data_IF_008391816427
#
_entry.id   IF_008391816427
#
_cell.length_a   1.000
_cell.length_b   1.000
_cell.length_c   1.000
_cell.angle_alpha   90.00
_cell.angle_beta   90.00
_cell.angle_gamma   90.00
#
_symmetry.space_group_name_H-M   'P 1'
#
loop_
_entity.id
_entity.type
_entity.pdbx_description
1 polymer ?
#
# COMPACT_ATOMS: atom_id res chain seq x y z
N UNK A 1 15.11 6.04 -8.05
CA UNK A 1 13.61 6.24 -6.66
C UNK A 1 13.38 7.05 -6.64
N UNK A 2 12.07 7.72 -6.44
CA UNK A 2 11.48 8.65 -6.40
C UNK A 2 11.03 8.76 -4.35
N UNK A 3 10.74 7.51 -3.60
CA UNK A 3 10.83 7.26 -2.48
C UNK A 3 11.00 6.18 -2.10
N UNK A 4 10.80 5.89 -0.35
CA UNK A 4 11.07 4.54 0.06
C UNK A 4 10.21 4.73 1.36
N UNK A 5 8.87 3.69 1.30
CA UNK A 5 8.19 3.47 2.25
C UNK A 5 9.14 2.55 3.23
N UNK A 6 9.75 3.29 4.55
CA UNK A 6 10.51 2.60 5.67
C UNK A 6 9.54 2.39 6.84
N UNK A 7 8.41 2.74 7.25
CA UNK A 7 7.78 3.28 8.29
C UNK A 7 6.10 3.68 8.41
N UNK A 8 5.93 3.07 9.99
CA UNK A 8 4.52 3.26 10.08
C UNK A 8 3.90 2.29 11.23
N UNK A 9 2.79 2.28 11.06
CA UNK A 9 2.07 1.40 12.16
C UNK A 9 2.95 -0.27 12.52
N UNK A 10 3.32 -1.00 11.56
CA UNK A 10 3.78 -2.08 11.41
C UNK A 10 5.54 -2.15 12.15
N UNK A 11 5.92 -1.05 12.30
CA UNK A 11 7.30 -0.82 12.36
C UNK A 11 7.54 -1.29 13.64
N UNK A 12 6.10 0.05 13.93
CA UNK A 12 5.65 0.39 16.06
C UNK A 12 5.29 -1.02 16.48
N UNK A 13 4.62 -1.77 15.71
CA UNK A 13 4.03 -3.07 16.04
C UNK A 13 5.44 -4.22 16.58
N UNK A 14 6.32 -4.31 15.40
CA UNK A 14 7.41 -4.80 15.79
C UNK A 14 8.01 -4.19 16.67
N UNK A 15 8.92 -3.32 16.35
CA UNK A 15 9.83 -2.51 17.41
C UNK A 15 9.41 -2.79 18.62
N UNK A 16 8.56 -2.49 19.39
CA UNK A 16 7.59 -2.45 20.55
C UNK A 16 7.19 -3.52 21.27
N UNK A 17 6.47 -4.60 20.37
CA UNK A 17 6.32 -6.13 20.94
C UNK A 17 7.36 -6.93 20.76
N UNK A 18 8.29 -7.00 19.70
CA UNK A 18 8.80 -8.33 19.42
C UNK A 18 10.60 -7.90 19.40
N UNK A 19 11.04 -6.92 18.98
CA UNK A 19 12.26 -6.56 18.94
C UNK A 19 12.96 -5.51 20.25
N UNK A 20 12.03 -5.36 20.91
CA UNK A 20 12.10 -4.00 22.04
C UNK A 20 13.25 -2.88 21.65
N UNK A 21 13.15 -2.38 20.99
CA UNK A 21 13.49 -1.36 19.99
C UNK A 21 12.78 0.03 20.16
N UNK A 22 13.62 1.20 19.89
CA UNK A 22 12.99 2.46 19.63
C UNK A 22 12.73 2.81 18.21
N UNK A 23 11.36 3.06 17.27
CA UNK A 23 10.85 2.83 16.40
C UNK A 23 11.14 4.08 15.71
N UNK A 24 11.48 5.60 16.66
CA UNK A 24 12.02 6.74 16.17
C UNK A 24 13.49 6.62 15.57
N UNK A 25 14.31 6.11 16.85
CA UNK A 25 15.83 6.25 16.52
C UNK A 25 15.85 4.85 15.38
N UNK A 26 15.20 4.10 14.79
CA UNK A 26 14.99 3.18 13.22
C UNK A 26 15.20 4.45 12.49
N UNK A 27 13.67 4.88 12.71
CA UNK A 27 13.30 6.31 11.40
C UNK A 27 14.88 7.27 11.48
N UNK A 28 15.61 7.66 12.29
CA UNK A 28 16.53 8.28 12.35
C UNK A 28 18.05 7.81 11.51
N UNK A 29 18.37 6.73 11.85
CA UNK A 29 19.48 5.46 11.52
C UNK A 29 19.07 5.77 9.92
N UNK A 30 17.64 5.40 9.32
CA UNK A 30 17.24 4.99 7.62
C UNK A 30 17.64 6.53 7.50
N UNK A 31 17.32 7.85 7.79
CA UNK A 31 17.15 8.98 7.37
C UNK A 31 18.79 9.45 7.21
N UNK A 32 19.78 8.95 8.34
CA UNK A 32 21.38 9.23 8.10
C UNK A 32 22.20 7.91 7.11
N UNK A 33 21.72 7.15 6.91
CA UNK A 33 21.65 6.12 6.13
C UNK A 33 21.26 6.67 4.42
N UNK A 34 20.06 7.06 4.44
CA UNK A 34 19.77 7.35 2.84
C UNK A 34 19.05 8.54 2.81
N UNK A 35 20.06 9.48 2.68
CA UNK A 35 19.68 11.28 2.71
C UNK A 35 19.27 11.59 1.60
N UNK A 36 19.29 11.50 0.59
CA UNK A 36 19.23 11.46 -1.08
C UNK A 36 17.81 10.94 -1.21
N UNK A 37 16.72 10.48 -0.70
CA UNK A 37 15.93 9.81 -1.36
C UNK A 37 14.72 10.48 -0.14
N UNK A 38 12.93 10.53 -0.68
CA UNK A 38 12.22 10.59 0.15
C UNK A 38 11.85 9.20 0.91
N UNK A 39 11.94 9.68 2.33
CA UNK A 39 11.43 8.61 3.40
C UNK A 39 9.81 8.70 3.56
N UNK A 40 9.05 7.70 2.86
CA UNK A 40 8.02 7.83 3.24
C UNK A 40 7.03 6.53 4.58
N UNK A 41 5.99 7.27 4.93
CA UNK A 41 5.41 6.37 6.32
C UNK A 41 3.84 6.21 5.73
N UNK A 42 3.39 5.50 5.97
CA UNK A 42 2.11 5.15 6.10
C UNK A 42 1.21 5.45 7.28
N UNK A 43 0.36 6.96 7.04
CA UNK A 43 -0.51 7.44 8.25
C UNK A 43 -1.92 6.75 8.10
N UNK A 44 -1.91 6.32 9.13
CA UNK A 44 -3.77 5.62 9.25
C UNK A 44 -4.97 6.85 9.80
N UNK A 45 -5.22 7.89 8.63
CA UNK A 45 -5.73 9.31 9.28
C UNK A 45 -5.80 9.40 11.12
N UNK A 46 -6.79 9.59 11.16
CA UNK A 46 -6.86 9.58 13.22
C UNK A 46 -6.64 8.77 14.05
N UNK A 47 -6.20 7.71 13.25
CA UNK A 47 -5.73 6.20 14.21
C UNK A 47 -3.95 6.32 14.05
N UNK A 48 -3.27 7.57 13.32
CA UNK A 48 -2.26 7.63 13.32
C UNK A 48 -1.15 5.80 12.92
N UNK A 49 -0.84 5.27 13.51
CA UNK A 49 0.23 4.18 13.70
C UNK A 49 -0.83 3.15 14.74
N UNK A 50 -1.72 3.34 14.97
CA UNK A 50 -2.42 2.64 15.84
C UNK A 50 -3.91 1.78 15.45
N UNK A 51 -4.76 1.69 16.06
CA UNK A 51 -6.13 0.72 15.50
C UNK A 51 -7.10 1.11 16.23
N UNK A 52 -7.32 2.51 17.16
CA UNK A 52 -8.51 3.14 17.81
C UNK A 52 -7.89 5.02 17.28
N UNK A 53 -9.25 5.26 17.09
CA UNK A 53 -9.33 6.83 16.74
C UNK A 53 -8.75 7.79 17.58
N UNK A 54 -7.33 8.52 17.49
CA UNK A 54 -6.90 9.86 18.70
C UNK A 54 -7.21 11.37 18.09
N UNK A 55 -7.31 11.99 19.59
CA UNK A 55 -7.61 13.36 19.31
C UNK A 55 -6.77 13.58 18.16
N UNK A 56 -7.13 15.08 17.75
CA UNK A 56 -6.67 16.32 16.23
C UNK A 56 -4.94 16.64 16.95
N UNK A 57 -5.13 16.64 18.04
CA UNK A 57 -4.19 17.31 18.68
C UNK A 57 -2.76 16.13 19.01
N UNK A 58 -3.13 15.28 19.34
CA UNK A 58 -1.81 13.77 19.27
C UNK A 58 -1.88 13.48 17.46
N UNK A 59 -2.68 13.68 17.06
CA UNK A 59 -2.57 13.73 15.05
C UNK A 59 -1.77 14.67 14.89
N UNK A 60 -1.92 15.92 15.08
CA UNK A 60 -1.18 17.14 14.59
C UNK A 60 0.31 17.17 15.15
N UNK A 61 0.60 16.57 17.17
CA UNK A 61 1.94 16.23 17.34
C UNK A 61 2.72 14.94 16.67
N UNK A 62 2.20 13.96 16.22
CA UNK A 62 2.64 12.44 15.90
C UNK A 62 3.17 13.52 14.60
N UNK A 63 2.65 14.08 13.62
CA UNK A 63 2.95 14.54 12.28
C UNK A 63 3.54 15.18 12.57
N UNK A 64 3.98 16.33 12.91
CA UNK A 64 5.12 17.26 13.81
C UNK A 64 6.47 16.43 14.07
N UNK A 65 6.33 15.53 14.57
CA UNK A 65 7.28 14.52 15.39
C UNK A 65 7.76 13.59 14.45
N UNK A 66 6.95 13.31 13.24
CA UNK A 66 7.91 12.08 12.28
C UNK A 66 8.37 12.98 11.16
N UNK A 67 7.83 14.38 11.01
CA UNK A 67 8.68 15.37 9.77
C UNK A 67 10.17 15.61 10.53
N UNK A 68 9.99 16.05 11.63
CA UNK A 68 11.08 15.75 12.35
C UNK A 68 11.94 14.89 12.77
N UNK A 69 11.46 13.68 12.57
CA UNK A 69 12.69 12.59 12.46
C UNK A 69 12.50 11.95 11.04
N UNK A 70 12.92 13.09 10.24
CA UNK A 70 13.28 12.33 9.01
C UNK A 70 11.90 11.39 7.72
N UNK A 71 10.68 11.90 8.05
CA UNK A 71 9.79 11.81 6.98
C UNK A 71 9.08 12.95 6.26
N UNK A 72 9.77 12.34 4.73
CA UNK A 72 9.18 13.42 3.72
C UNK A 72 7.66 13.48 2.81
N UNK A 73 6.99 12.34 3.36
CA UNK A 73 6.11 12.04 2.62
C UNK A 73 4.97 10.98 3.22
N UNK A 74 3.72 11.27 3.66
CA UNK A 74 2.82 11.06 4.23
C UNK A 74 1.87 10.64 3.64
N UNK A 75 1.89 8.88 3.17
CA UNK A 75 0.90 8.30 2.60
C UNK A 75 -0.22 7.92 4.01
N UNK A 76 -0.98 8.80 3.44
CA UNK A 76 -2.28 9.09 4.51
C UNK A 76 -3.57 8.28 4.10
N UNK A 77 -4.35 7.33 4.52
CA UNK A 77 -5.47 6.83 4.09
C UNK A 77 -6.57 6.97 5.22
N UNK A 78 -8.20 6.56 4.76
CA UNK A 78 -8.61 6.14 6.03
C UNK A 78 -9.26 4.77 5.58
N UNK A 79 -9.68 3.75 6.52
CA UNK A 79 -10.07 2.34 6.25
C UNK A 79 -11.47 2.26 5.67
N UNK A 80 -12.17 3.29 5.70
CA UNK A 80 -13.60 3.10 5.09
C UNK A 80 -13.52 4.26 3.89
N UNK A 81 -12.25 4.97 3.54
CA UNK A 81 -12.02 6.02 2.51
C UNK A 81 -13.25 7.20 3.08
N UNK A 82 -13.14 7.55 3.97
CA UNK A 82 -14.10 8.95 4.71
C UNK A 82 -12.96 10.26 4.83
N UNK A 83 -13.22 10.90 3.85
CA UNK A 83 -12.44 11.81 4.07
C UNK A 83 -11.71 12.71 4.49
N UNK A 84 -12.95 13.05 5.40
CA UNK A 84 -13.59 14.33 6.90
C UNK A 84 -12.37 13.28 7.61
N UNK A 85 -11.90 12.01 7.98
CA UNK A 85 -10.93 11.38 8.92
C UNK A 85 -9.73 11.81 8.09
N UNK A 86 -9.66 11.98 6.85
CA UNK A 86 -8.25 12.43 6.52
C UNK A 86 -7.62 13.93 6.22
N UNK A 87 -9.07 14.78 6.41
CA UNK A 87 -8.71 16.64 6.46
C UNK A 87 -7.45 17.16 7.64
N UNK A 88 -7.73 16.84 8.84
CA UNK A 88 -6.80 17.12 9.72
C UNK A 88 -5.64 16.19 9.38
N UNK A 89 -5.24 15.35 9.10
CA UNK A 89 -3.84 14.91 9.01
C UNK A 89 -3.15 15.81 7.95
N UNK A 90 -3.72 15.28 6.52
CA UNK A 90 -3.36 16.18 5.54
C UNK A 90 -3.39 17.86 5.66
N UNK A 91 -4.00 18.33 6.75
CA UNK A 91 -3.75 19.50 6.85
C UNK A 91 -2.43 19.69 7.90
N UNK A 92 -2.85 19.01 8.49
CA UNK A 92 -1.10 19.19 9.82
C UNK A 92 -0.12 18.56 8.74
N UNK A 93 0.11 17.83 8.05
CA UNK A 93 1.28 17.67 7.05
C UNK A 93 2.02 18.91 6.27
N UNK A 94 0.52 19.73 5.44
CA UNK A 94 1.12 21.11 4.79
C UNK A 94 0.84 22.26 5.34
N UNK A 95 0.62 22.43 7.28
CA UNK A 95 0.61 23.72 7.20
C UNK A 95 1.66 23.70 8.49
N UNK A 96 2.18 22.22 8.78
CA UNK A 96 2.93 22.41 10.42
C UNK A 96 4.05 21.41 9.70
N UNK A 97 4.34 21.47 8.47
CA UNK A 97 5.46 20.54 8.49
C UNK A 97 6.06 21.06 6.74
N UNK A 98 7.34 20.49 6.21
CA UNK A 98 7.78 20.97 4.63
C UNK A 98 7.74 19.16 3.90
N UNK A 99 6.73 18.42 4.61
CA UNK A 99 6.74 17.37 3.91
C UNK A 99 5.43 17.13 2.52
N UNK A 100 5.70 15.86 2.09
CA UNK A 100 4.04 15.94 1.11
C UNK A 100 3.34 15.39 1.72
N UNK A 101 1.75 16.04 1.76
CA UNK A 101 0.27 15.02 2.01
C UNK A 101 0.32 14.18 0.76
N UNK A 102 0.41 12.93 0.93
CA UNK A 102 0.17 11.54 -0.20
C UNK A 102 -1.37 11.02 0.55
N UNK A 103 -2.47 11.44 -0.03
CA UNK A 103 -3.67 11.18 0.11
C UNK A 103 -4.21 9.48 -0.59
N UNK A 104 -4.30 8.87 -0.07
CA UNK A 104 -4.72 7.55 -0.61
C UNK A 104 -6.13 7.00 -0.52
N UNK A 105 -6.86 6.49 -2.00
CA UNK A 105 -7.83 6.06 -1.73
C UNK A 105 -7.65 4.53 -1.93
N UNK A 106 -8.41 3.74 -0.84
CA UNK A 106 -8.28 2.10 -0.71
C UNK A 106 -8.92 1.84 -1.60
N UNK A 107 -8.20 0.69 -2.67
CA UNK A 107 -9.38 0.21 -3.41
C UNK A 107 -9.77 -0.96 -3.46
N UNK A 108 -11.44 -1.27 -3.77
CA UNK A 108 -11.45 -2.80 -3.48
C UNK A 108 -12.69 -2.40 -4.83
N UNK A 109 -13.27 -4.16 -4.80
CA UNK A 109 -14.58 -4.59 -5.88
C UNK A 109 -13.37 -4.50 -7.51
N UNK A 110 -14.25 -4.20 -8.38
CA UNK A 110 -13.56 -4.77 -9.99
C UNK A 110 -14.87 -2.91 -10.73
N UNK A 111 -14.37 -2.36 -10.78
CA UNK A 111 -14.84 -1.26 -11.69
C UNK A 111 -15.45 -1.39 -12.78
N UNK A 112 -14.74 -2.54 -13.69
CA UNK A 112 -15.29 -3.30 -14.94
C UNK A 112 -16.68 -4.46 -14.53
N UNK A 113 -16.81 -5.12 -13.12
CA UNK A 113 -18.01 -5.41 -13.07
C UNK A 113 -19.19 -4.47 -12.85
N UNK A 114 -20.03 -4.47 -14.01
CA UNK A 114 -21.44 -3.94 -13.70
C UNK A 114 -22.47 -4.09 -12.92
N UNK A 115 -22.27 -5.24 -12.66
CA UNK A 115 -22.90 -5.58 -11.32
C UNK A 115 -23.03 -4.94 -9.78
N UNK A 116 -21.51 -4.85 -9.88
CA UNK A 116 -20.94 -3.92 -8.47
C UNK A 116 -21.40 -2.35 -8.82
N UNK A 117 -21.63 -2.15 -8.07
CA UNK A 117 -22.50 -0.65 -7.94
C UNK A 117 -21.75 0.31 -7.02
N UNK A 118 -21.61 -0.39 -5.79
CA UNK A 118 -21.14 0.69 -4.44
C UNK A 118 -19.70 1.59 -4.95
N UNK A 119 -18.32 0.50 -5.50
CA UNK A 119 -17.32 0.99 -5.95
C UNK A 119 -17.24 1.04 -7.29
N UNK A 120 -17.48 1.92 -8.03
CA UNK A 120 -17.07 1.91 -9.51
C UNK A 120 -16.45 3.21 -9.98
N UNK A 121 -16.76 3.69 -11.06
CA UNK A 121 -14.87 4.31 -11.21
C UNK A 121 -15.97 5.84 -10.99
N UNK A 122 -16.90 6.42 -11.14
CA UNK A 122 -17.73 7.75 -10.63
C UNK A 122 -17.28 7.68 -9.20
N UNK A 123 -17.55 7.06 -8.28
CA UNK A 123 -16.97 6.78 -7.10
C UNK A 123 -15.96 6.92 -6.55
N UNK A 124 -14.44 6.27 -7.33
CA UNK A 124 -13.29 6.87 -7.80
C UNK A 124 -13.01 8.33 -8.13
N UNK A 125 -13.42 8.50 -9.10
CA UNK A 125 -13.25 9.81 -9.96
C UNK A 125 -13.86 10.76 -8.39
N UNK A 126 -15.21 10.75 -7.99
CA UNK A 126 -15.15 11.83 -6.80
C UNK A 126 -14.52 11.87 -5.82
N UNK A 127 -14.16 10.78 -5.38
CA UNK A 127 -12.96 10.68 -3.96
C UNK A 127 -11.87 11.46 -4.27
N UNK A 128 -11.29 10.94 -5.47
CA UNK A 128 -10.22 11.82 -6.22
C UNK A 128 -10.29 13.44 -5.87
N UNK A 129 -11.23 13.97 -6.57
CA UNK A 129 -11.80 14.87 -6.37
C UNK A 129 -11.88 16.33 -5.01
N UNK A 130 -12.43 15.12 -4.25
CA UNK A 130 -13.30 15.22 -2.57
C UNK A 130 -11.33 15.87 -2.16
N UNK A 131 -10.42 14.61 -2.48
CA UNK A 131 -9.39 14.55 -1.47
C UNK A 131 -7.89 15.60 -2.19
N UNK A 132 -8.33 15.97 -3.14
CA UNK A 132 -7.86 17.60 -3.85
C UNK A 132 -8.15 18.43 -3.75
N UNK A 133 -9.28 18.41 -3.24
CA UNK A 133 -9.83 19.42 -2.49
C UNK A 133 -9.50 19.47 -1.27
N UNK A 134 -9.70 18.83 -0.24
CA UNK A 134 -8.76 18.53 1.34
C UNK A 134 -7.17 18.84 0.60
N UNK A 135 -6.73 18.89 -0.03
CA UNK A 135 -5.74 19.86 -0.52
C UNK A 135 -4.19 19.14 -0.42
N UNK A 136 -4.27 17.42 -1.44
CA UNK A 136 -2.95 16.64 -1.31
C UNK A 136 -2.15 16.92 -2.29
N UNK A 137 -1.36 16.65 -2.22
CA UNK A 137 -0.18 17.24 -3.12
C UNK A 137 0.07 15.63 -3.78
N UNK A 138 -0.27 14.79 -3.57
CA UNK A 138 0.06 13.49 -4.55
C UNK A 138 -1.41 12.63 -3.98
N UNK A 139 -1.93 11.95 -5.12
CA UNK A 139 -3.24 11.00 -5.00
C UNK A 139 -2.75 9.43 -5.36
N UNK A 140 -3.01 8.45 -3.96
CA UNK A 140 -2.67 7.41 -4.11
C UNK A 140 -3.64 6.72 -4.21
N UNK A 141 -3.58 5.84 -5.62
CA UNK A 141 -4.56 4.28 -5.53
C UNK A 141 -3.75 3.23 -4.52
N UNK A 142 -4.56 2.89 -3.40
CA UNK A 142 -4.02 1.76 -2.55
C UNK A 142 -4.60 0.58 -3.08
N UNK A 143 -4.09 -0.24 -3.71
CA UNK A 143 -4.67 -1.73 -4.30
C UNK A 143 -4.32 -2.95 -2.99
N UNK A 144 -4.52 -2.68 -1.85
CA UNK A 144 -3.76 -3.43 -0.49
C UNK A 144 -4.20 -5.27 -0.70
N UNK A 145 -5.19 -5.57 -1.61
CA UNK A 145 -5.20 -7.05 -1.87
C UNK A 145 -4.78 -7.56 -3.26
N UNK A 146 -4.12 -6.52 -4.16
CA UNK A 146 -4.42 -7.13 -5.66
C UNK A 146 -5.42 -7.04 -6.16
N UNK A 147 -6.81 -6.39 -6.36
CA UNK A 147 -8.03 -6.83 -6.95
C UNK A 147 -8.05 -5.98 -8.17
N UNK A 148 -6.86 -4.66 -8.18
CA UNK A 148 -6.87 -3.95 -9.78
C UNK A 148 -6.33 -4.77 -10.68
N UNK A 149 -7.38 -5.00 -11.31
CA UNK A 149 -6.88 -5.61 -12.98
C UNK A 149 -6.39 -4.61 -13.95
N UNK A 150 -5.70 -5.32 -14.84
CA UNK A 150 -4.68 -4.61 -15.91
C UNK A 150 -5.79 -3.62 -16.65
N UNK A 151 -6.56 -3.93 -17.01
CA UNK A 151 -7.60 -3.30 -17.87
C UNK A 151 -8.44 -2.10 -17.02
N UNK A 152 -8.66 -2.42 -16.00
CA UNK A 152 -9.24 -1.81 -14.91
C UNK A 152 -8.53 -0.53 -14.54
N UNK A 153 -7.34 -1.15 -14.34
CA UNK A 153 -5.98 0.14 -14.17
C UNK A 153 -5.64 1.22 -14.44
N UNK A 154 -6.20 0.81 -16.44
CA UNK A 154 -5.47 1.99 -17.67
C UNK A 154 -6.65 2.43 -17.51
N UNK A 155 -8.59 2.20 -17.14
CA UNK A 155 -9.16 3.14 -17.25
C UNK A 155 -9.46 3.88 -15.69
N UNK A 156 -9.00 3.19 -15.06
CA UNK A 156 -9.12 3.80 -13.70
C UNK A 156 -7.86 5.48 -13.70
N UNK A 157 -6.75 5.21 -14.13
CA UNK A 157 -5.91 5.91 -14.06
C UNK A 157 -6.27 6.89 -15.37
N UNK A 158 -6.44 6.66 -16.28
CA UNK A 158 -7.00 7.53 -17.56
C UNK A 158 -8.25 8.21 -17.12
N UNK A 159 -8.62 7.86 -16.28
CA UNK A 159 -10.40 9.15 -15.63
C UNK A 159 -9.57 9.88 -14.63
N UNK A 160 -9.40 9.43 -13.76
CA UNK A 160 -8.13 10.33 -12.62
C UNK A 160 -7.27 11.43 -12.88
N UNK A 161 -6.28 10.99 -14.20
CA UNK A 161 -5.95 12.24 -15.00
C UNK A 161 -6.44 12.66 -15.84
N UNK A 162 -8.17 12.65 -15.68
CA UNK A 162 -8.86 14.07 -16.80
C UNK A 162 -9.68 14.23 -15.55
N UNK A 163 -9.96 13.62 -14.22
CA UNK A 163 -10.21 14.35 -13.56
C UNK A 163 -10.24 15.87 -12.46
N UNK A 164 -8.50 15.19 -11.99
CA UNK A 164 -7.11 15.64 -10.94
C UNK A 164 -6.49 16.12 -11.60
N UNK A 165 -5.63 17.59 -11.14
CA UNK A 165 -4.58 17.45 -11.51
C UNK A 165 -3.03 17.20 -10.54
N UNK A 166 -3.49 16.56 -9.61
CA UNK A 166 -2.29 15.78 -9.14
C UNK A 166 -1.49 14.57 -9.56
N UNK A 167 -0.40 14.36 -9.07
CA UNK A 167 0.47 13.35 -9.62
C UNK A 167 -0.09 11.88 -9.03
N UNK A 168 -0.53 11.08 -9.39
CA UNK A 168 -1.02 9.45 -9.29
C UNK A 168 -0.12 8.75 -8.91
N UNK A 169 0.15 8.16 -7.91
CA UNK A 169 0.83 7.10 -7.42
C UNK A 169 0.24 5.39 -6.88
N UNK A 170 0.07 4.48 -7.73
CA UNK A 170 -0.08 3.44 -8.02
C UNK A 170 0.23 2.40 -6.98
N UNK A 171 -0.38 2.00 -5.99
CA UNK A 171 0.42 0.62 -4.68
C UNK A 171 -0.32 -0.08 -5.38
N UNK A 172 0.11 -1.34 -5.10
CA UNK A 172 -0.92 -2.88 -5.55
C UNK A 172 -0.04 -4.23 -5.21
N UNK A 173 -0.59 -5.27 -4.64
CA UNK A 173 0.49 -6.02 -4.05
C UNK A 173 -0.12 -7.33 -4.95
N UNK A 174 0.90 -8.39 -5.14
CA UNK A 174 1.08 -9.28 -6.06
C UNK A 174 0.49 -10.93 -5.89
N UNK A 175 -0.22 -10.28 -5.40
CA UNK A 175 -1.31 -11.47 -4.79
C UNK A 175 -1.49 -12.56 -5.60
N UNK A 176 -2.23 -12.11 -6.73
CA UNK A 176 -2.82 -12.41 -8.02
C UNK A 176 -1.77 -12.98 -8.41
N UNK A 177 -0.64 -12.91 -9.16
CA UNK A 177 0.60 -12.80 -9.81
C UNK A 177 0.06 -12.35 -10.95
N UNK A 178 -0.64 -10.89 -11.18
CA UNK A 178 -1.06 -10.09 -12.26
C UNK A 178 -0.18 -8.63 -12.10
N UNK A 179 -0.07 -8.40 -11.25
CA UNK A 179 0.13 -6.89 -10.74
C UNK A 179 1.17 -6.07 -11.75
N UNK A 180 2.12 -6.85 -12.22
CA UNK A 180 3.33 -6.81 -13.21
C UNK A 180 2.65 -6.03 -14.69
N UNK A 181 1.28 -6.76 -14.81
CA UNK A 181 0.27 -6.72 -16.14
C UNK A 181 -0.16 -5.41 -15.88
N UNK A 182 -1.00 -5.29 -14.45
CA UNK A 182 -1.40 -3.96 -13.95
C UNK A 182 -0.71 -3.09 -14.16
N UNK A 183 0.55 -2.82 -13.62
CA UNK A 183 1.35 -1.36 -13.80
C UNK A 183 1.49 -0.98 -15.22
N UNK A 184 1.98 -2.33 -15.80
CA UNK A 184 2.05 -1.81 -17.49
C UNK A 184 1.34 -1.28 -17.99
N UNK A 185 -0.31 -1.71 -17.78
CA UNK A 185 -1.22 -0.77 -18.20
C UNK A 185 -1.34 0.64 -17.20
N UNK A 186 -1.72 0.76 -16.27
CA UNK A 186 -1.04 2.25 -15.49
C UNK A 186 0.06 2.54 -16.21
N UNK A 187 1.14 2.34 -16.52
CA UNK A 187 1.66 3.42 -16.64
C UNK A 187 1.76 4.15 -18.24
N UNK A 188 0.96 2.80 -19.18
CA UNK A 188 0.66 3.14 -20.61
C UNK A 188 -0.46 4.64 -20.33
N UNK A 189 -1.41 4.14 -19.43
CA UNK A 189 -2.03 5.23 -18.85
C UNK A 189 -1.73 6.73 -18.06
N UNK A 190 -0.65 6.72 -17.91
CA UNK A 190 -0.04 7.89 -17.64
C UNK A 190 0.38 7.89 -16.41
N UNK A 191 -0.06 7.07 -15.37
CA UNK A 191 0.21 6.76 -13.71
C UNK A 191 2.03 7.67 -13.61
N UNK A 192 2.14 8.39 -12.86
CA UNK A 192 3.63 9.03 -12.18
C UNK A 192 4.13 8.16 -11.37
N UNK A 193 3.80 7.87 -10.55
CA UNK A 193 4.58 6.66 -9.81
C UNK A 193 3.98 5.28 -9.17
N UNK A 194 4.76 4.14 -9.66
CA UNK A 194 4.32 2.95 -8.78
C UNK A 194 5.29 2.42 -7.84
N UNK A 195 4.97 1.21 -6.75
CA UNK A 195 5.49 0.77 -5.85
C UNK A 195 6.04 -0.45 -6.38
N UNK A 196 7.16 -0.98 -6.06
CA UNK A 196 8.18 -1.81 -6.39
C UNK A 196 8.59 -2.52 -5.30
N UNK A 197 9.04 -3.35 -5.72
CA UNK A 197 9.88 -4.23 -4.46
C UNK A 197 11.56 -4.85 -5.49
N UNK A 198 12.67 -4.63 -4.44
CA UNK A 198 13.66 -5.43 -4.90
C UNK A 198 13.41 -7.01 -4.89
N UNK A 199 14.21 -7.77 -5.92
CA UNK A 199 14.04 -9.21 -6.99
C UNK A 199 13.89 -10.24 -5.52
N UNK A 200 14.79 -10.14 -4.33
CA UNK A 200 14.35 -11.00 -3.31
C UNK A 200 13.20 -11.02 -2.39
N UNK A 201 12.19 -9.63 -2.29
CA UNK A 201 11.21 -9.23 -1.29
C UNK A 201 9.97 -9.01 -2.15
N UNK A 202 10.36 -9.02 -3.70
CA UNK A 202 9.40 -8.95 -4.79
C UNK A 202 8.16 -10.26 -4.78
N UNK A 203 6.64 -10.06 -4.73
CA UNK A 203 5.91 -11.40 -5.74
C UNK A 203 5.07 -11.26 -4.43
N UNK A 204 4.63 -12.58 -4.45
CA UNK A 204 3.46 -12.75 -3.30
C UNK A 204 2.60 -12.02 -3.02
N UNK A 205 3.06 -12.03 -1.88
CA UNK A 205 1.89 -10.63 -1.01
C UNK A 205 2.69 -8.76 -0.80
N UNK A 206 3.73 -9.14 -1.06
CA UNK A 206 4.54 -8.07 -1.67
C UNK A 206 4.70 -7.14 -2.94
N UNK A 207 4.92 -6.45 -3.40
CA UNK A 207 4.97 -5.55 -4.31
C UNK A 207 5.25 -6.51 -6.30
N UNK A 208 5.12 -6.09 -7.33
CA UNK A 208 5.59 -6.68 -8.09
C UNK A 208 7.30 -6.36 -8.26
N UNK A 209 8.11 -6.98 -8.86
CA UNK A 209 9.31 -6.71 -9.21
C UNK A 209 9.80 -6.21 -9.82
N UNK A 210 10.79 -5.38 -9.15
CA UNK A 210 11.18 -3.57 -9.43
C UNK A 210 12.09 -3.93 -10.60
N UNK A 211 13.10 -4.99 -10.94
CA UNK A 211 13.77 -5.22 -12.07
C UNK A 211 13.35 -5.95 -13.01
N UNK A 212 12.18 -6.35 -13.19
CA UNK A 212 10.80 -7.29 -14.05
C UNK A 212 9.83 -5.55 -14.82
N UNK A 213 9.87 -4.50 -13.55
CA UNK A 213 9.17 -3.63 -13.89
C UNK A 213 9.92 -2.96 -15.09
N UNK A 214 11.19 -2.22 -14.29
CA UNK A 214 12.11 -2.01 -15.32
C UNK A 214 12.63 -1.87 -16.98
N UNK A 215 12.92 -3.15 -17.20
CA UNK A 215 12.75 -4.03 -18.10
C UNK A 215 11.80 -4.17 -19.31
N UNK A 216 10.64 -4.62 -18.26
CA UNK A 216 9.21 -4.66 -19.01
C UNK A 216 8.65 -3.04 -19.97
N UNK A 217 9.11 -2.26 -19.54
CA UNK A 217 9.34 -0.54 -20.41
C UNK A 217 10.02 -0.32 -21.08
N UNK A 218 11.40 -0.95 -21.18
CA UNK A 218 12.15 -1.02 -21.84
C UNK A 218 12.28 -0.48 -23.49
N UNK A 219 12.99 0.87 -23.88
CA UNK A 219 12.66 1.49 -25.10
C UNK A 219 11.38 1.86 -25.84
N UNK A 220 10.02 1.96 -24.44
CA UNK A 220 8.97 2.62 -24.71
C UNK A 220 9.36 4.09 -24.02
N UNK A 221 8.64 5.15 -24.45
CA UNK A 221 8.68 6.23 -24.15
C UNK A 221 8.79 6.52 -22.77
N UNK A 222 7.99 6.07 -21.67
CA UNK A 222 8.04 6.59 -20.24
C UNK A 222 9.11 5.35 -19.36
N UNK A 223 10.14 4.71 -19.94
CA UNK A 223 10.93 4.13 -19.41
C UNK A 223 11.53 4.49 -18.73
N UNK A 224 12.27 4.18 -17.27
CA UNK A 224 12.97 4.95 -16.01
C UNK A 224 14.40 4.36 -16.47
N UNK A 225 15.50 5.17 -16.68
CA UNK A 225 17.05 4.05 -16.72
C UNK A 225 17.46 3.82 -15.08
N UNK A 226 17.53 2.75 -15.19
CA UNK A 226 18.07 2.41 -13.62
C UNK A 226 19.57 1.44 -14.01
N UNK A 227 20.58 1.36 -13.13
CA UNK A 227 21.66 0.83 -13.01
C UNK A 227 20.74 -0.90 -12.79
N UNK A 228 20.88 -1.53 -13.99
CA UNK A 228 20.59 -2.89 -14.10
C UNK A 228 21.64 -4.07 -13.09
N UNK A 229 22.61 -3.67 -13.30
CA UNK A 229 23.68 -4.58 -12.10
C UNK A 229 23.75 -4.42 -11.01
N UNK A 230 23.49 -3.03 -10.31
CA UNK A 230 23.17 -2.69 -9.37
C UNK A 230 21.92 -3.23 -8.63
N UNK A 231 20.77 -3.09 -9.53
CA UNK A 231 19.65 -3.58 -9.06
C UNK A 231 19.43 -5.08 -8.68
N UNK A 232 20.35 -6.07 -10.01
CA UNK A 232 20.71 -7.21 -10.23
C UNK A 232 21.38 -7.74 -8.48
N UNK A 233 22.27 -7.05 -7.94
CA UNK A 233 23.43 -7.24 -7.08
C UNK A 233 22.80 -6.99 -5.49
N UNK A 234 21.76 -5.81 -5.52
CA UNK A 234 20.82 -5.61 -4.74
C UNK A 234 19.49 -6.96 -4.22
N UNK A 235 18.53 -6.73 -5.21
CA UNK A 235 18.27 -8.37 -5.35
C UNK A 235 19.06 -9.69 -4.96
N UNK A 236 20.20 -9.62 -5.32
CA UNK A 236 21.08 -10.86 -4.66
C UNK A 236 21.24 -11.07 -2.84
N UNK A 237 21.43 -9.93 -3.03
CA UNK A 237 22.00 -9.26 -1.45
C UNK A 237 20.53 -9.95 -0.95
N UNK A 238 19.35 -8.89 -1.03
CA UNK A 238 18.67 -9.33 -0.11
C UNK A 238 17.72 -11.29 -0.12
N UNK A 239 18.10 -11.58 -1.31
CA UNK A 239 17.83 -13.09 -1.57
C UNK A 239 18.64 -13.89 -0.56
N UNK A 240 20.17 -13.57 -0.58
CA UNK A 240 20.59 -14.25 0.68
C UNK A 240 20.80 -13.26 1.96
N UNK A 241 19.97 -13.15 2.39
CA UNK A 241 19.85 -12.24 3.42
C UNK A 241 17.73 -12.44 3.86
N UNK A 242 17.34 -12.90 2.84
CA UNK A 242 15.77 -13.81 3.29
C UNK A 242 15.52 -14.99 3.81
N UNK A 243 17.22 -15.58 3.13
CA UNK A 243 17.41 -17.49 3.82
C UNK A 243 17.57 -17.21 5.22
N UNK A 244 18.22 -16.67 5.60
CA UNK A 244 18.00 -16.26 7.20
C UNK A 244 16.62 -16.05 8.13
N UNK A 245 15.57 -15.46 7.69
CA UNK A 245 14.26 -15.54 7.80
C UNK A 245 13.28 -17.01 7.20
N UNK A 246 13.53 -17.51 6.56
CA UNK A 246 12.41 -18.30 6.24
C UNK A 246 11.82 -19.05 7.15
N UNK A 247 12.25 -19.15 8.71
CA UNK A 247 11.62 -19.87 9.14
C UNK A 247 10.37 -18.84 9.73
N UNK A 248 10.52 -17.82 9.36
CA UNK A 248 9.31 -16.83 9.69
C UNK A 248 8.31 -16.76 8.48
N UNK A 249 8.87 -17.07 7.42
CA UNK A 249 7.53 -16.80 6.37
C UNK A 249 6.30 -17.61 5.98
N UNK A 250 5.68 -16.82 5.77
CA UNK A 250 3.76 -17.66 5.64
C UNK A 250 3.72 -19.08 5.07
N UNK A 251 4.96 -19.72 3.87
CA UNK A 251 4.81 -20.73 3.80
C UNK A 251 4.26 -20.70 1.78
N UNK A 252 3.62 -19.10 1.68
CA UNK A 252 2.98 -19.18 0.14
C UNK A 252 4.06 -19.35 -0.72
N UNK A 253 3.89 -20.14 -1.78
CA UNK A 253 4.69 -20.67 -2.81
C UNK A 253 4.09 -20.04 -4.05
N UNK A 254 3.07 -19.57 -4.76
CA UNK A 254 2.99 -18.84 -5.58
C UNK A 254 1.35 -17.81 -5.23
N UNK A 255 1.40 -16.54 -6.51
CA UNK A 255 0.07 -16.40 -6.05
C UNK A 255 -0.94 -16.50 -7.25
N UNK A 256 -2.20 -16.21 -6.84
CA UNK A 256 -3.75 -17.35 -7.21
C UNK A 256 -5.07 -15.92 -7.27
N UNK A 257 -5.34 -16.41 -8.35
CA UNK A 257 -6.46 -15.46 -8.97
C UNK A 257 -7.97 -15.46 -7.78
N UNK A 258 -7.49 -16.73 -6.55
CA UNK A 258 -8.78 -16.71 -5.95
C UNK A 258 -8.90 -15.79 -5.09
N UNK A 259 -7.26 -14.82 -5.34
CA UNK A 259 -7.60 -13.15 -4.35
C UNK A 259 -8.63 -12.27 -4.80
N UNK A 260 -9.59 -12.97 -6.21
CA UNK A 260 -10.69 -12.57 -6.52
C UNK A 260 -11.82 -12.65 -5.82
N UNK A 261 -12.05 -13.69 -5.44
CA UNK A 261 -12.88 -14.29 -4.71
C UNK A 261 -13.21 -14.03 -2.76
N UNK A 262 -11.75 -14.00 -2.47
CA UNK A 262 -11.77 -13.75 -0.63
C UNK A 262 -11.37 -12.28 -0.64
N UNK A 263 -10.57 -11.76 -1.27
CA UNK A 263 -10.51 -10.29 -1.71
C UNK A 263 -9.75 -9.80 -0.35
N UNK A 264 -8.79 -10.70 0.60
CA UNK A 264 -8.50 -10.41 1.74
C UNK A 264 -7.01 -9.44 1.03
N UNK A 265 -6.45 -8.54 1.93
CA UNK A 265 -5.49 -7.68 1.90
C UNK A 265 -4.06 -8.35 2.11
N UNK A 266 -3.23 -8.73 1.11
CA UNK A 266 -1.73 -9.57 0.72
C UNK A 266 -1.15 -9.56 2.34
N UNK A 267 -0.94 -8.41 2.96
CA UNK A 267 -0.23 -8.60 4.66
C UNK A 267 -1.30 -9.17 5.36
N UNK A 268 -2.47 -9.43 5.47
CA UNK A 268 -3.64 -9.63 6.52
C UNK A 268 -2.82 -11.20 5.82
N UNK A 269 -3.74 -11.27 4.48
CA UNK A 269 -3.14 -13.14 4.19
C UNK A 269 -2.34 -14.17 4.51
N UNK A 270 -0.65 -13.35 4.50
CA UNK A 270 0.28 -13.62 5.29
C UNK A 270 0.42 -13.90 6.59
N UNK A 271 -0.63 -13.09 7.64
CA UNK A 271 -0.83 -13.00 8.57
C UNK A 271 -1.67 -14.40 9.44
N UNK A 272 -2.62 -14.22 8.27
CA UNK A 272 -3.93 -15.35 8.82
C UNK A 272 -3.56 -16.90 8.73
N UNK A 273 -2.83 -16.78 7.99
CA UNK A 273 -2.44 -18.11 7.65
C UNK A 273 -1.72 -18.93 9.02
N UNK A 274 -0.39 -18.48 9.51
CA UNK A 274 -0.14 -18.82 10.95
C UNK A 274 -0.96 -18.81 12.02
N UNK A 275 -1.78 -17.51 11.98
CA UNK A 275 -2.76 -18.11 12.93
C UNK A 275 -4.40 -18.93 13.16
N UNK A 276 -4.17 -19.19 11.96
CA UNK A 276 -5.18 -20.05 11.43
C UNK A 276 -4.75 -21.88 12.02
N UNK A 277 -3.14 -21.73 11.84
CA UNK A 277 -2.58 -22.79 12.16
C UNK A 277 -2.67 -23.26 13.32
N UNK A 278 -2.52 -21.81 14.36
CA UNK A 278 -2.29 -21.76 15.54
C UNK A 278 -3.19 -22.17 16.78
N UNK A 279 -4.28 -22.00 15.55
CA UNK A 279 -5.98 -22.15 16.87
C UNK A 279 -6.32 -23.36 15.81
N UNK A 280 -5.35 -24.54 15.49
CA UNK A 280 -5.94 -25.83 14.74
C UNK A 280 -6.91 -25.71 13.68
N UNK A 281 -6.82 -25.06 13.05
CA UNK A 281 -8.30 -24.75 11.97
C UNK A 281 -7.11 -25.11 10.02
N UNK A 282 -6.09 -25.03 10.24
CA UNK A 282 -4.97 -25.19 9.00
C UNK A 282 -5.66 -25.80 7.90
N UNK A 283 -6.27 -27.17 8.29
CA UNK A 283 -6.55 -27.83 7.07
C UNK A 283 -7.70 -26.96 6.26
N UNK A 284 -8.68 -26.36 7.23
CA UNK A 284 -9.77 -25.73 7.00
C UNK A 284 -9.48 -24.58 6.65
N UNK A 285 -8.28 -23.97 5.94
CA UNK A 285 -8.22 -22.89 5.47
C UNK A 285 -9.22 -21.94 4.40
N UNK A 286 -9.38 -22.67 3.54
CA UNK A 286 -10.31 -22.53 2.73
C UNK A 286 -11.61 -21.86 3.15
N UNK A 287 -11.90 -22.71 4.06
CA UNK A 287 -13.34 -22.02 4.34
C UNK A 287 -13.09 -21.00 5.10
N UNK A 288 -12.08 -21.13 6.04
CA UNK A 288 -11.75 -19.30 6.37
C UNK A 288 -11.62 -18.45 5.64
N UNK A 289 -11.46 -18.08 4.29
CA UNK A 289 -11.02 -17.21 3.61
C UNK A 289 -12.71 -17.06 2.95
N UNK A 290 -13.50 -18.21 2.54
CA UNK A 290 -14.90 -18.21 2.32
C UNK A 290 -15.88 -17.53 3.22
N UNK A 291 -15.43 -17.98 4.36
CA UNK A 291 -16.15 -17.02 5.38
C UNK A 291 -15.50 -15.53 5.70
N UNK A 292 -14.67 -15.57 5.61
CA UNK A 292 -14.42 -13.48 5.68
C UNK A 292 -14.76 -12.98 4.87
N UNK A 293 -15.29 -13.59 3.60
CA UNK A 293 -15.20 -13.10 2.07
C UNK A 293 -17.09 -12.69 2.64
N UNK A 294 -17.80 -13.63 3.33
CA UNK A 294 -19.56 -13.84 3.59
C UNK A 294 -19.55 -12.88 4.65
N UNK A 295 -18.38 -12.84 5.90
CA UNK A 295 -18.73 -11.97 6.62
C UNK A 295 -18.85 -10.27 6.40
N UNK A 296 -17.39 -10.12 5.45
CA UNK A 296 -17.25 -8.99 4.85
C UNK A 296 -18.72 -8.39 3.79
N UNK A 297 -20.06 -9.29 3.42
CA UNK A 297 -20.77 -9.30 2.66
C UNK A 297 -21.87 -8.76 3.14
N UNK A 298 -22.16 -9.20 4.90
CA UNK A 298 -22.89 -9.20 6.00
C UNK A 298 -22.55 -7.46 6.67
N UNK A 299 -21.26 -7.03 6.46
CA UNK A 299 -20.96 -5.84 6.21
C UNK A 299 -21.31 -4.55 5.97
N UNK A 300 -21.91 -5.20 4.76
CA UNK A 300 -22.18 -4.01 3.35
C UNK A 300 -21.03 -3.98 2.54
N UNK A 301 -20.00 -4.90 2.39
CA UNK A 301 -19.28 -5.08 1.32
C UNK A 301 -17.83 -3.79 1.85
N UNK A 302 -17.72 -3.64 3.07
CA UNK A 302 -16.35 -2.64 3.34
C UNK A 302 -15.16 -2.84 2.63
N UNK A 303 -14.97 -1.74 3.02
CA UNK A 303 -13.23 -1.48 2.28
C UNK A 303 -12.12 -2.42 3.43
N UNK A 304 -11.51 -3.29 2.70
CA UNK A 304 -10.93 -4.05 3.29
C UNK A 304 -9.48 -3.94 3.80
N UNK A 305 -9.24 -3.03 4.36
CA UNK A 305 -7.68 -2.26 4.99
C UNK A 305 -7.42 -2.40 6.87
N UNK A 306 -6.37 -2.32 6.99
CA UNK A 306 -6.49 -2.31 8.34
C UNK A 306 -6.58 -0.73 9.08
N UNK A 307 -7.72 -0.62 10.29
CA UNK A 307 -7.79 -1.57 11.14
C UNK A 307 -9.66 -2.34 10.40
N UNK A 308 -10.35 -1.74 9.19
CA UNK A 308 -11.39 -2.21 9.09
C UNK A 308 -11.42 -3.83 8.91
N UNK A 309 -10.18 -4.26 8.09
CA UNK A 309 -10.01 -5.97 7.50
C UNK A 309 -9.91 -6.83 8.64
N UNK A 310 -9.63 -6.27 10.09
CA UNK A 310 -9.27 -7.13 10.91
C UNK A 310 -10.79 -7.15 12.13
N UNK A 311 -11.80 -6.67 12.04
CA UNK A 311 -12.88 -6.94 12.40
C UNK A 311 -13.82 -8.48 11.66
#
# INVERSE_FOLDING_TARGET
>A
TFSMEVWGGATFDVCLRFLNENPWKRLRDIRAAVPNILLQMLLRSSNAVGYTSYPDNLIERFVIKSAENGIDLFRIYDSLNWVKSMEPSIKYVREKTNSLAEASISYTGDILDGSRTKYNLDYYVQLAKDLENAGAHILAIKDMAGLLKPYAAQELILALKDAVDLPIHLHTHDTSSVQSATYLKAIEAGVDVVDVALGGLSGLTSQPNFNSVVEMTKFQERHQSFDMDKLNAFSSYWEDVREFYYPFESGLKAGTAEVYKHEIPGGQYSNLRPQVNAVGLGDRFSEVTEMYHEVNKLFGDLVKVTPSSKV
#
